data_IF_453700151180
#
_entry.id   IF_453700151180
#
_cell.length_a   1.000
_cell.length_b   1.000
_cell.length_c   1.000
_cell.angle_alpha   90.00
_cell.angle_beta   90.00
_cell.angle_gamma   90.00
#
_symmetry.space_group_name_H-M   'P 1'
#
loop_
_entity.id
_entity.type
_entity.pdbx_description
1 polymer ?
#
# COMPACT_ATOMS: atom_id res chain seq x y z
N UNK A 1 -10.96 -4.30 -27.98
CA UNK A 1 -11.10 -4.25 -26.52
C UNK A 1 -9.83 -4.18 -25.75
N UNK A 2 -9.95 -2.56 -25.47
CA UNK A 2 -8.32 -1.96 -24.97
C UNK A 2 -8.42 -2.12 -23.95
N UNK A 3 -7.22 -2.78 -23.96
CA UNK A 3 -6.37 -3.20 -22.57
C UNK A 3 -6.15 -2.11 -21.65
N UNK A 4 -6.82 -2.01 -20.31
CA UNK A 4 -6.63 -1.33 -19.48
C UNK A 4 -4.99 -1.52 -19.11
N UNK A 5 -4.24 -0.73 -19.09
CA UNK A 5 -2.94 -0.54 -18.58
C UNK A 5 -2.98 -0.15 -17.34
N UNK A 6 -3.11 -1.63 -16.49
CA UNK A 6 -2.65 -1.81 -15.24
C UNK A 6 -1.58 -0.89 -14.80
N UNK A 7 -1.92 0.23 -14.40
CA UNK A 7 -0.63 0.76 -13.86
C UNK A 7 -0.18 0.51 -12.67
N UNK A 8 1.11 -0.28 -12.79
CA UNK A 8 1.94 -1.19 -12.17
C UNK A 8 2.28 -0.41 -10.82
N UNK A 9 2.33 -1.13 -9.36
CA UNK A 9 1.86 -0.36 -8.13
C UNK A 9 3.46 -0.06 -8.05
N UNK A 10 3.96 1.21 -7.31
CA UNK A 10 5.47 1.13 -7.09
C UNK A 10 5.98 0.33 -6.09
N UNK A 11 7.23 0.18 -6.62
CA UNK A 11 7.97 -1.03 -6.09
C UNK A 11 8.37 -0.87 -4.62
N UNK A 12 8.05 -0.03 -4.28
CA UNK A 12 7.70 0.45 -2.57
C UNK A 12 6.50 -0.13 -1.85
N UNK A 13 5.61 0.59 -2.12
CA UNK A 13 4.40 -0.02 -1.86
C UNK A 13 4.13 -1.82 -1.73
N UNK A 14 5.00 -2.43 -3.00
CA UNK A 14 5.15 -4.14 -3.33
C UNK A 14 5.46 -4.61 -2.26
N UNK A 15 6.71 -3.61 -1.17
CA UNK A 15 7.87 -3.96 -0.45
C UNK A 15 7.36 -4.08 0.76
N UNK A 16 6.15 -2.90 0.78
CA UNK A 16 5.36 -2.37 2.21
C UNK A 16 4.22 -3.66 2.38
N UNK A 17 3.37 -4.32 1.52
CA UNK A 17 2.71 -5.03 1.54
C UNK A 17 3.28 -6.59 1.66
N UNK A 18 4.30 -6.85 1.53
CA UNK A 18 5.05 -8.13 1.95
C UNK A 18 5.14 -8.14 3.06
N UNK A 19 5.90 -7.25 3.86
CA UNK A 19 6.31 -6.97 4.98
C UNK A 19 4.93 -7.03 5.94
N UNK A 20 3.72 -6.18 5.23
CA UNK A 20 2.59 -6.69 5.93
C UNK A 20 2.22 -7.59 6.12
N UNK A 21 2.43 -8.52 4.91
CA UNK A 21 1.92 -10.03 4.57
C UNK A 21 2.75 -10.89 5.88
N UNK A 22 4.20 -10.92 6.08
CA UNK A 22 4.77 -11.28 6.93
C UNK A 22 4.21 -11.10 8.33
N UNK A 23 4.19 -9.67 8.51
CA UNK A 23 3.92 -9.29 9.75
C UNK A 23 2.42 -10.02 10.56
N UNK A 24 1.49 -10.20 9.21
CA UNK A 24 -0.07 -10.67 9.76
C UNK A 24 0.46 -12.41 10.04
N UNK A 25 0.96 -12.70 9.07
CA UNK A 25 1.45 -14.46 9.45
C UNK A 25 2.14 -14.36 10.53
N UNK A 26 3.26 -14.03 11.04
CA UNK A 26 3.57 -13.69 12.41
C UNK A 26 2.36 -13.49 13.12
N UNK A 27 1.91 -12.88 13.19
CA UNK A 27 1.11 -12.63 14.52
C UNK A 27 0.31 -13.55 14.90
N UNK A 28 -0.09 -14.14 13.56
CA UNK A 28 -1.27 -15.43 13.77
C UNK A 28 -0.60 -17.20 14.69
N UNK A 29 1.08 -16.93 14.12
CA UNK A 29 2.08 -17.98 14.59
C UNK A 29 2.33 -17.10 15.92
N UNK A 30 2.49 -16.81 16.22
CA UNK A 30 2.69 -15.83 17.84
C UNK A 30 1.38 -16.10 18.51
N UNK A 31 0.45 -15.48 17.81
CA UNK A 31 -0.92 -16.28 19.22
C UNK A 31 -1.07 -17.50 19.74
N UNK A 32 -0.73 -18.40 18.47
CA UNK A 32 -1.02 -19.88 18.94
C UNK A 32 0.38 -20.47 19.84
N UNK A 33 1.87 -19.56 20.01
CA UNK A 33 2.77 -19.92 20.70
C UNK A 33 2.13 -19.31 22.60
N UNK A 34 1.52 -17.93 22.42
CA UNK A 34 1.22 -17.63 23.35
C UNK A 34 -0.04 -18.25 23.71
N UNK A 35 -0.99 -18.98 22.80
CA UNK A 35 -2.00 -19.74 24.09
C UNK A 35 -1.35 -21.27 24.35
N UNK A 36 0.03 -21.39 23.59
CA UNK A 36 0.57 -22.89 24.36
C UNK A 36 1.22 -22.42 25.35
N UNK A 37 2.05 -21.43 25.47
CA UNK A 37 2.86 -20.82 26.51
C UNK A 37 1.47 -20.76 28.16
N UNK A 38 0.51 -19.97 27.77
CA UNK A 38 -0.37 -20.10 29.07
C UNK A 38 -0.64 -21.33 29.46
N UNK A 39 -1.18 -21.91 28.34
CA UNK A 39 -1.91 -23.77 28.60
C UNK A 39 -1.10 -24.86 29.45
N UNK A 40 0.41 -24.56 29.21
CA UNK A 40 1.74 -24.86 29.73
C UNK A 40 1.97 -24.46 30.71
N UNK A 41 1.49 -23.22 31.41
CA UNK A 41 1.83 -22.18 32.49
C UNK A 41 0.47 -23.01 33.62
N UNK A 42 -0.87 -23.33 32.86
CA UNK A 42 -1.99 -23.59 33.74
C UNK A 42 -1.52 -25.10 34.32
N UNK A 43 -1.14 -25.76 33.52
CA UNK A 43 -0.77 -27.21 34.12
C UNK A 43 0.12 -27.18 35.06
N UNK A 44 1.44 -26.09 35.19
CA UNK A 44 2.05 -25.84 36.25
C UNK A 44 1.54 -25.48 38.04
N UNK A 45 0.03 -25.10 37.80
CA UNK A 45 -0.41 -24.44 38.74
C UNK A 45 -1.10 -22.63 38.91
N UNK A 46 -0.41 -22.28 37.47
CA UNK A 46 -0.70 -20.95 37.30
C UNK A 46 -2.31 -20.60 36.77
N UNK A 47 -3.37 -19.88 37.84
CA UNK A 47 -4.69 -19.69 37.82
C UNK A 47 -5.16 -18.49 36.72
N UNK A 48 -5.13 -18.38 35.66
CA UNK A 48 -5.71 -17.20 34.41
C UNK A 48 -6.77 -15.66 35.06
N UNK A 49 -7.61 -17.03 36.01
CA UNK A 49 -8.88 -15.98 36.82
C UNK A 49 -8.26 -15.38 37.50
N UNK A 50 -6.99 -15.72 38.58
CA UNK A 50 -6.55 -15.07 39.45
C UNK A 50 -5.69 -14.01 38.79
N UNK A 51 -4.78 -13.77 37.44
CA UNK A 51 -3.80 -13.31 37.02
C UNK A 51 -4.33 -12.70 35.49
N UNK A 52 -5.68 -12.52 35.50
CA UNK A 52 -6.65 -11.96 33.83
C UNK A 52 -5.48 -11.02 33.39
N UNK A 53 -4.79 -9.83 34.21
CA UNK A 53 -4.07 -8.77 33.73
C UNK A 53 -2.74 -9.25 33.40
N UNK A 54 -2.06 -10.10 33.82
CA UNK A 54 -1.01 -10.67 33.24
C UNK A 54 -1.22 -11.32 32.50
N UNK A 55 -2.16 -11.93 31.83
CA UNK A 55 -2.36 -12.88 30.89
C UNK A 55 -2.28 -11.49 29.01
N UNK A 56 -3.56 -10.45 29.80
CA UNK A 56 -3.78 -9.96 28.77
C UNK A 56 -2.65 -9.19 28.31
N UNK A 57 -1.88 -8.76 29.68
CA UNK A 57 -0.52 -7.85 28.92
C UNK A 57 0.20 -8.64 28.58
N UNK A 58 0.60 -9.99 28.48
CA UNK A 58 1.45 -10.99 27.67
C UNK A 58 0.88 -10.61 26.18
N UNK A 59 -0.23 -11.01 26.19
CA UNK A 59 -1.01 -10.67 24.73
C UNK A 59 -0.78 -9.57 24.36
N UNK A 60 -0.66 -8.27 24.96
CA UNK A 60 -0.36 -6.58 24.55
C UNK A 60 0.83 -6.64 24.02
N UNK A 61 2.17 -7.54 24.96
CA UNK A 61 3.50 -6.60 24.49
C UNK A 61 3.39 -7.56 23.14
N UNK A 62 3.35 -9.08 23.28
CA UNK A 62 3.76 -9.90 22.52
C UNK A 62 3.04 -10.16 21.25
N UNK A 63 1.85 -9.90 21.03
CA UNK A 63 0.92 -9.86 19.82
C UNK A 63 0.77 -8.90 19.01
N UNK A 64 0.65 -7.54 20.14
CA UNK A 64 0.16 -5.97 19.48
C UNK A 64 1.40 -5.45 18.39
N UNK A 65 2.22 -5.79 18.71
CA UNK A 65 3.31 -5.00 17.74
C UNK A 65 2.91 -5.81 16.48
N UNK A 66 3.17 -6.97 16.51
CA UNK A 66 2.85 -7.29 15.13
C UNK A 66 1.33 -7.00 14.23
N UNK A 67 0.52 -7.02 14.81
CA UNK A 67 -0.82 -6.78 14.51
C UNK A 67 -0.87 -5.25 14.13
N UNK A 68 -0.44 -4.42 14.90
CA UNK A 68 -0.30 -2.38 14.40
C UNK A 68 0.78 -2.34 13.61
N UNK A 69 2.06 -2.62 13.23
CA UNK A 69 2.88 -2.89 12.51
C UNK A 69 2.14 -3.31 10.86
N UNK A 70 1.30 -4.58 11.39
CA UNK A 70 0.59 -5.35 9.39
C UNK A 70 -0.27 -3.93 9.39
N UNK A 71 -1.37 -3.34 9.76
CA UNK A 71 -2.39 -2.10 9.72
C UNK A 71 -1.15 -1.36 9.25
N UNK A 72 -0.12 -0.49 10.26
CA UNK A 72 0.55 0.56 9.54
C UNK A 72 1.16 0.45 8.13
N UNK A 73 1.44 -0.62 8.11
CA UNK A 73 2.31 -0.96 6.21
C UNK A 73 1.68 -1.01 5.15
N UNK A 74 0.59 -1.59 5.85
CA UNK A 74 -0.78 -1.64 4.76
C UNK A 74 -1.38 0.19 4.70
N UNK A 75 -1.32 0.73 5.45
CA UNK A 75 -1.88 2.09 5.42
C UNK A 75 -0.23 2.88 4.80
N UNK A 76 0.40 3.04 5.22
CA UNK A 76 1.69 3.24 4.58
C UNK A 76 1.76 3.01 3.16
N UNK A 77 1.64 1.76 2.88
CA UNK A 77 1.87 1.02 1.39
C UNK A 77 0.35 1.65 0.56
N UNK A 78 -0.57 2.05 1.20
CA UNK A 78 -1.51 2.95 0.28
C UNK A 78 -1.28 4.30 0.15
N UNK A 79 -0.94 5.09 0.87
CA UNK A 79 -0.71 6.43 1.29
C UNK A 79 0.43 6.94 -0.18
N UNK A 80 1.68 5.54 0.30
CA UNK A 80 2.81 5.87 -0.70
C UNK A 80 2.10 5.34 -2.78
N UNK A 81 1.10 4.63 -2.78
CA UNK A 81 0.58 4.33 -3.58
C UNK A 81 -0.27 5.82 -4.34
N UNK A 82 -1.16 6.61 -3.13
CA UNK A 82 -1.87 7.81 -3.57
C UNK A 82 -0.86 9.03 -4.12
N UNK A 83 -0.01 9.11 -3.42
CA UNK A 83 1.06 9.93 -3.69
C UNK A 83 1.75 9.73 -5.02
N UNK A 84 2.29 8.68 -5.28
CA UNK A 84 2.76 8.26 -6.57
C UNK A 84 2.12 8.48 -8.39
N UNK A 85 0.27 8.21 -7.55
CA UNK A 85 -0.49 8.29 -8.63
C UNK A 85 -0.39 9.69 -8.79
N UNK A 86 -0.41 10.76 -8.00
CA UNK A 86 -0.63 11.78 -8.16
C UNK A 86 0.72 12.76 -8.93
N UNK A 87 1.81 12.36 -8.28
CA UNK A 87 2.76 12.79 -8.97
C UNK A 87 2.94 12.71 -10.45
N UNK A 88 2.78 11.36 -10.66
CA UNK A 88 2.55 10.94 -12.27
C UNK A 88 1.66 11.40 -13.24
N UNK A 89 0.75 11.80 -12.51
CA UNK A 89 -0.55 12.89 -13.34
C UNK A 89 -0.15 13.83 -13.44
N UNK A 90 0.92 14.52 -12.40
CA UNK A 90 1.09 15.62 -12.66
C UNK A 90 2.12 15.84 -13.54
N UNK A 91 3.25 15.04 -13.82
CA UNK A 91 4.20 14.32 -15.00
C UNK A 91 3.37 14.48 -16.30
N UNK A 92 2.65 13.66 -16.28
CA UNK A 92 1.66 13.72 -17.42
C UNK A 92 1.04 14.99 -18.08
N UNK A 93 0.30 15.54 -16.99
CA UNK A 93 0.39 17.09 -17.66
C UNK A 93 1.07 17.75 -18.01
N UNK A 94 2.24 18.10 -17.57
CA UNK A 94 3.62 19.05 -17.90
C UNK A 94 3.95 18.62 -19.21
N UNK A 95 4.22 17.31 -18.96
CA UNK A 95 4.70 16.52 -20.19
C UNK A 95 3.52 17.49 -21.63
N UNK A 96 2.46 17.11 -21.67
CA UNK A 96 1.54 17.50 -22.50
C UNK A 96 1.33 19.13 -22.68
N UNK A 97 1.33 19.63 -21.72
CA UNK A 97 1.84 21.57 -21.57
C UNK A 97 2.43 21.83 -22.72
N UNK A 98 4.08 21.14 -22.54
CA UNK A 98 5.17 21.45 -23.42
C UNK A 98 4.99 21.27 -24.64
N UNK A 99 4.34 19.81 -24.94
CA UNK A 99 4.17 19.56 -26.04
C UNK A 99 3.06 20.56 -26.49
N UNK A 100 1.86 20.64 -26.34
CA UNK A 100 1.00 22.02 -26.75
C UNK A 100 1.65 23.18 -26.90
N UNK A 101 2.74 23.32 -26.01
CA UNK A 101 3.22 24.69 -26.30
C UNK A 101 4.33 24.31 -27.53
N UNK A 102 4.65 23.50 -27.75
CA UNK A 102 6.05 23.26 -29.07
C UNK A 102 4.84 23.18 -30.34
N UNK A 103 4.06 22.59 -30.22
CA UNK A 103 3.23 22.73 -31.90
C UNK A 103 2.97 24.41 -32.19
N UNK A 104 3.77 24.57 -33.04
CA UNK A 104 3.48 25.59 -33.23
C UNK A 104 1.78 25.93 -33.66
N UNK A 105 1.26 27.31 -33.31
CA UNK A 105 0.20 27.62 -33.61
C UNK A 105 0.03 27.28 -35.20
N UNK A 106 -0.89 26.22 -36.09
CA UNK A 106 -1.27 26.15 -37.13
C UNK A 106 -2.54 26.97 -36.99
N UNK A 107 -2.34 28.48 -37.62
CA UNK A 107 -3.08 29.58 -38.43
C UNK A 107 -3.42 28.30 -39.21
N UNK A 108 -4.78 28.69 -39.24
CA UNK A 108 -5.12 28.14 -40.53
C UNK A 108 -4.36 28.60 -42.03
N UNK A 109 -3.32 28.82 -42.73
CA UNK A 109 -2.87 28.85 -44.17
C UNK A 109 -2.36 28.13 -44.86
N UNK A 110 -2.76 26.52 -44.57
CA UNK A 110 -2.42 25.55 -45.10
C UNK A 110 -3.22 25.21 -45.99
N UNK A 111 -5.16 25.27 -45.47
CA UNK A 111 -6.16 24.97 -45.42
C UNK A 111 -6.02 25.19 -47.22
N UNK A 112 -6.34 26.71 -47.33
CA UNK A 112 -6.41 27.47 -48.20
C UNK A 112 -5.76 26.96 -49.91
N UNK A 113 -4.37 27.05 -49.92
CA UNK A 113 -4.30 26.37 -50.85
C UNK A 113 -4.09 24.92 -51.36
N UNK A 114 -4.91 24.36 -51.03
CA UNK A 114 -5.11 23.09 -51.51
C UNK A 114 -6.96 23.09 -51.75
N UNK A 115 -7.72 24.38 -51.95
CA UNK A 115 -8.15 24.94 -52.75
C UNK A 115 -8.96 25.79 -53.17
N UNK A 116 -7.55 26.90 -53.75
CA UNK A 116 -7.19 27.25 -54.55
C UNK A 116 -7.16 26.46 -55.98
N UNK A 117 -6.60 24.94 -55.97
CA UNK A 117 -6.30 24.62 -57.36
C UNK A 117 -7.39 23.49 -57.56
N UNK A 118 -8.60 23.69 -57.30
CA UNK A 118 -9.48 22.95 -57.79
C UNK A 118 -10.74 23.99 -57.85
#
# INVERSE_FOLDING_TARGET
MKSSDMKKAPKLTVILYICATLMALSSIFIIYKSNVYISDLVKEGFDPKKELVEVINYYLVTVIPFVFYTISLITLGYIVKKIDYIMKGKEEIKEKTIYLERVPENTDDEIDDFFSDI
#
